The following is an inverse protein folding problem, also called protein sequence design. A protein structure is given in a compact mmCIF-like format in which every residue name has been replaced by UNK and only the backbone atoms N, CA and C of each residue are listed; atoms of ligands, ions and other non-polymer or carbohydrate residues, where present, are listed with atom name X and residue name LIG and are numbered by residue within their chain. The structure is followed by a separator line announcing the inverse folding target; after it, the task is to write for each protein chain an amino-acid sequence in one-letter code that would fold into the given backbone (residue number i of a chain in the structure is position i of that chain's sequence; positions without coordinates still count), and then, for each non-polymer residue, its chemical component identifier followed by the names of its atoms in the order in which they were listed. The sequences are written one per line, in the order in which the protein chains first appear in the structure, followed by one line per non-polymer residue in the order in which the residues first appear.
data_IF_523453841892
#
_entry.id   IF_523453841892
#
_cell.length_a   1.000
_cell.length_b   1.000
_cell.length_c   1.000
_cell.angle_alpha   90.00
_cell.angle_beta   90.00
_cell.angle_gamma   90.00
#
_symmetry.space_group_name_H-M   'P 1'
#
loop_
_entity.id
_entity.type
_entity.pdbx_description
1 polymer ?
#
# COMPACT_ATOMS: atom_id res chain seq x y z
N UNK A 1 -31.82 27.13 -0.84
CA UNK A 1 -31.42 25.46 -0.70
C UNK A 1 -30.75 25.19 -2.03
N UNK A 2 -29.58 25.38 -1.98
CA UNK A 2 -28.79 25.35 -3.33
C UNK A 2 -27.50 24.64 -3.46
N UNK A 3 -28.12 23.59 -4.44
CA UNK A 3 -27.18 22.62 -5.16
C UNK A 3 -25.14 22.64 -4.65
N UNK A 4 -25.47 21.96 -4.13
CA UNK A 4 -23.48 22.16 -3.40
C UNK A 4 -22.69 21.52 -4.88
N UNK A 5 -22.08 22.96 -5.58
CA UNK A 5 -21.36 22.58 -6.34
C UNK A 5 -20.49 20.86 -7.02
N UNK A 6 -21.18 20.31 -7.90
CA UNK A 6 -20.27 19.35 -8.41
C UNK A 6 -18.52 19.62 -8.46
N UNK A 7 -17.52 18.87 -8.12
CA UNK A 7 -16.34 19.09 -8.19
C UNK A 7 -15.50 19.09 -9.43
N UNK A 8 -15.15 20.25 -9.59
CA UNK A 8 -14.42 20.79 -11.17
C UNK A 8 -13.16 19.52 -10.96
N UNK A 9 -13.89 18.62 -11.54
CA UNK A 9 -12.40 16.98 -11.39
C UNK A 9 -11.77 17.04 -12.97
N UNK A 10 -11.92 18.36 -13.77
CA UNK A 10 -11.73 18.32 -14.91
C UNK A 10 -9.62 18.88 -15.19
N UNK A 11 -9.30 19.01 -13.90
CA UNK A 11 -7.64 19.88 -14.26
C UNK A 11 -7.17 18.82 -13.17
N UNK A 12 -7.10 17.81 -13.02
CA UNK A 12 -6.02 16.62 -12.97
C UNK A 12 -5.35 16.14 -13.68
N UNK A 13 -4.03 16.43 -14.11
CA UNK A 13 -2.79 15.97 -14.63
C UNK A 13 -2.78 14.39 -13.83
N UNK A 14 -3.16 13.31 -14.36
CA UNK A 14 -3.12 11.95 -13.75
C UNK A 14 -1.80 11.70 -13.82
N UNK A 15 -0.71 12.03 -12.95
CA UNK A 15 0.38 11.79 -13.31
C UNK A 15 1.07 10.31 -12.26
N UNK A 16 1.20 9.68 -12.89
CA UNK A 16 2.01 8.09 -12.78
C UNK A 16 2.32 8.62 -11.36
N UNK A 17 2.14 7.02 -10.60
CA UNK A 17 2.63 7.36 -9.11
C UNK A 17 3.92 5.80 -9.19
N UNK A 18 5.27 6.32 -8.61
CA UNK A 18 6.50 5.31 -8.26
C UNK A 18 6.21 4.78 -7.06
N UNK A 19 6.09 3.56 -6.89
CA UNK A 19 5.94 2.72 -6.20
C UNK A 19 6.94 1.07 -6.17
N UNK A 20 7.15 0.97 -4.73
CA UNK A 20 8.58 -0.13 -4.46
C UNK A 20 7.87 -1.09 -4.73
N UNK A 21 7.75 -2.13 -5.17
CA UNK A 21 7.33 -3.51 -5.17
C UNK A 21 8.80 -4.43 -4.23
N UNK A 22 8.38 -5.07 -2.60
CA UNK A 22 8.80 -5.60 -1.91
C UNK A 22 8.28 -7.28 -1.74
N UNK A 23 9.54 -8.18 -2.21
CA UNK A 23 8.94 -9.47 -1.66
C UNK A 23 10.08 -10.02 -1.01
N UNK A 24 9.56 -11.01 0.12
CA UNK A 24 10.12 -11.66 1.18
C UNK A 24 11.09 -12.88 0.98
N UNK A 25 12.00 -12.95 0.84
CA UNK A 25 12.76 -14.35 0.83
C UNK A 25 12.76 -15.51 1.39
N UNK A 26 12.07 -15.21 2.90
CA UNK A 26 11.16 -16.16 3.77
C UNK A 26 9.86 -15.49 4.44
N UNK A 27 8.92 -16.49 4.57
CA UNK A 27 7.64 -15.71 5.35
C UNK A 27 8.08 -15.44 6.57
N UNK A 28 8.54 -14.42 7.09
CA UNK A 28 8.33 -13.87 8.58
C UNK A 28 7.48 -12.98 8.50
N UNK A 29 7.14 -13.10 9.93
CA UNK A 29 5.97 -12.16 10.71
C UNK A 29 6.59 -10.66 10.66
N UNK A 30 5.71 -9.38 10.71
CA UNK A 30 5.59 -8.50 10.31
C UNK A 30 6.59 -7.44 11.21
N UNK A 31 6.64 -7.88 12.72
CA UNK A 31 7.20 -7.20 13.86
C UNK A 31 8.90 -7.64 13.71
N UNK A 32 9.28 -8.98 13.04
CA UNK A 32 10.49 -9.13 13.24
C UNK A 32 10.96 -8.48 11.54
N UNK A 33 10.75 -8.43 10.58
CA UNK A 33 10.57 -7.49 9.71
C UNK A 33 10.78 -6.03 9.92
N UNK A 34 9.99 -5.46 10.28
CA UNK A 34 10.30 -4.06 10.79
C UNK A 34 10.90 -3.96 11.56
N UNK A 35 11.15 -4.67 12.55
CA UNK A 35 12.34 -4.67 13.71
C UNK A 35 13.75 -4.58 13.17
N UNK A 36 13.81 -5.42 12.15
CA UNK A 36 14.96 -5.60 11.47
C UNK A 36 15.61 -4.28 10.65
N UNK A 37 14.17 -3.56 10.06
CA UNK A 37 14.76 -2.61 9.05
C UNK A 37 14.88 -1.63 9.90
N UNK A 38 14.54 -1.03 11.16
CA UNK A 38 14.77 -0.23 12.27
C UNK A 38 16.02 -0.44 12.51
N UNK A 39 16.47 -1.43 12.80
CA UNK A 39 17.78 -1.36 13.56
C UNK A 39 18.86 -1.17 12.21
N UNK A 40 18.87 -0.93 11.27
CA UNK A 40 19.91 -1.32 9.91
C UNK A 40 19.29 0.38 9.20
N UNK A 41 18.35 0.96 9.52
CA UNK A 41 18.13 2.48 9.14
C UNK A 41 17.77 3.18 10.15
N UNK A 42 17.97 4.27 9.90
CA UNK A 42 18.11 5.67 10.96
C UNK A 42 16.51 6.04 10.58
N UNK A 43 15.67 5.48 9.58
CA UNK A 43 14.35 5.32 9.52
C UNK A 43 13.58 4.36 10.25
N UNK A 44 12.54 4.62 11.46
CA UNK A 44 11.98 3.81 12.13
C UNK A 44 10.25 4.04 11.70
N UNK A 45 10.17 2.88 10.92
CA UNK A 45 9.21 1.90 10.33
C UNK A 45 8.55 2.16 11.79
N UNK A 46 6.89 2.14 11.95
CA UNK A 46 6.03 2.42 12.69
C UNK A 46 4.89 1.90 12.16
N UNK A 47 4.00 0.96 13.02
CA UNK A 47 2.69 1.11 12.29
C UNK A 47 1.85 1.93 12.35
N UNK A 48 1.20 2.11 11.66
CA UNK A 48 -0.12 3.38 11.46
C UNK A 48 -2.12 2.36 11.53
N UNK A 49 -2.74 3.15 11.11
CA UNK A 49 -3.78 3.06 10.84
C UNK A 49 -4.05 2.14 9.62
N UNK A 50 -4.30 0.88 9.65
CA UNK A 50 -4.25 0.23 8.53
C UNK A 50 -5.22 0.65 7.57
N UNK A 51 -4.75 0.28 6.13
CA UNK A 51 -5.79 0.91 5.06
C UNK A 51 -7.04 -0.12 4.99
N UNK A 52 -8.43 0.28 5.23
CA UNK A 52 -9.33 -0.17 5.14
C UNK A 52 -10.05 0.17 3.07
N UNK A 53 -10.02 -1.20 2.54
CA UNK A 53 -11.06 -1.52 1.71
C UNK A 53 -12.31 -1.75 1.89
N UNK A 54 -13.08 -1.15 0.99
CA UNK A 54 -14.98 -1.46 1.21
C UNK A 54 -15.18 -1.93 0.05
N UNK A 55 -15.09 -3.42 -0.04
CA UNK A 55 -15.67 -4.07 -1.17
C UNK A 55 -17.23 -3.89 -0.78
N UNK A 56 -18.15 -4.89 -1.74
CA UNK A 56 -19.67 -5.11 -1.52
C UNK A 56 -20.20 -5.86 -0.95
N UNK A 57 -19.19 -6.78 -0.52
CA UNK A 57 -19.74 -8.01 0.61
C UNK A 57 -18.78 -8.08 1.31
N UNK A 58 -17.52 -7.56 1.62
CA UNK A 58 -16.29 -7.28 2.48
C UNK A 58 -16.01 -6.02 2.85
N UNK A 59 -15.46 -5.92 3.99
CA UNK A 59 -14.40 -4.84 4.28
C UNK A 59 -12.99 -5.67 4.04
N UNK A 60 -11.95 -4.64 3.62
CA UNK A 60 -10.56 -5.44 3.96
C UNK A 60 -9.94 -4.85 4.40
N UNK A 61 -8.99 -5.38 5.71
CA UNK A 61 -8.22 -4.42 6.62
C UNK A 61 -6.95 -4.66 5.90
N UNK A 62 -5.64 -3.72 5.38
CA UNK A 62 -4.28 -3.90 4.85
C UNK A 62 -3.54 -2.71 5.76
N UNK A 63 -2.32 -3.62 6.76
CA UNK A 63 -2.00 -2.82 7.71
C UNK A 63 -0.42 -2.00 6.90
N UNK A 64 -0.43 -0.91 7.93
CA UNK A 64 0.72 0.26 7.19
C UNK A 64 1.88 0.35 8.10
N UNK A 65 2.26 0.76 7.36
CA UNK A 65 3.96 1.13 8.50
C UNK A 65 4.63 2.62 7.99
N UNK A 66 4.81 3.06 8.88
CA UNK A 66 5.62 4.72 8.09
C UNK A 66 6.68 4.64 8.86
N UNK A 67 7.51 5.38 8.10
CA UNK A 67 8.89 6.59 8.46
C UNK A 67 8.59 7.74 7.69
N UNK A 68 9.12 8.46 8.53
CA UNK A 68 9.20 10.11 8.76
C UNK A 68 10.95 10.06 8.24
N UNK A 69 11.39 10.45 6.88
CA UNK A 69 13.26 11.22 6.79
C UNK A 69 12.65 12.63 6.92
N UNK A 70 13.55 13.22 8.14
CA UNK A 70 13.86 13.91 8.59
C UNK A 70 14.25 15.27 7.65
N UNK A 71 15.68 14.68 7.08
CA UNK A 71 16.03 15.44 6.14
C UNK A 71 15.81 15.84 5.37
N UNK A 72 14.73 14.55 3.97
CA UNK A 72 14.52 15.11 2.72
C UNK A 72 12.94 15.51 2.97
N UNK A 73 12.50 15.07 4.64
CA UNK A 73 10.64 15.65 4.88
C UNK A 73 10.01 14.72 3.82
N UNK A 74 10.30 13.32 3.44
CA UNK A 74 9.49 12.38 2.45
C UNK A 74 9.02 11.03 3.70
N UNK A 75 7.76 11.09 3.21
CA UNK A 75 7.76 9.86 4.39
C UNK A 75 7.58 8.87 3.44
N UNK A 76 7.60 7.17 3.82
CA UNK A 76 7.73 6.57 3.11
C UNK A 76 6.90 5.22 3.82
N UNK A 77 6.12 4.68 3.04
CA UNK A 77 5.06 3.84 4.29
C UNK A 77 4.93 2.24 2.74
N UNK A 78 5.17 1.59 4.16
CA UNK A 78 4.63 0.22 3.69
C UNK A 78 3.43 0.04 3.81
N UNK A 79 2.66 -1.06 2.70
CA UNK A 79 1.43 -1.60 2.65
C UNK A 79 1.41 -2.83 2.03
N UNK A 80 1.05 -3.63 3.32
CA UNK A 80 0.80 -4.99 3.39
C UNK A 80 -0.37 -5.25 1.60
N UNK A 81 0.32 -6.12 1.11
CA UNK A 81 -0.36 -6.55 -0.70
C UNK A 81 -1.83 -7.09 -0.42
N UNK A 82 -1.18 -8.11 0.52
CA UNK A 82 -2.45 -8.89 0.73
C UNK A 82 -3.46 -8.45 2.13
N UNK A 83 -4.47 -8.57 2.30
CA UNK A 83 -5.38 -8.29 3.73
C UNK A 83 -5.21 -9.14 4.97
N UNK A 84 -4.71 -8.27 5.83
CA UNK A 84 -4.47 -9.24 7.01
C UNK A 84 -5.62 -9.54 8.10
N UNK A 85 -7.00 -9.00 7.89
CA UNK A 85 -8.36 -9.15 7.88
C UNK A 85 -9.28 -8.86 6.77
N UNK A 86 -10.40 -9.53 6.91
CA UNK A 86 -11.80 -9.10 5.70
C UNK A 86 -12.86 -9.81 6.52
N UNK A 87 -13.68 -8.47 7.36
CA UNK A 87 -14.82 -8.87 7.88
C UNK A 87 -15.84 -9.13 6.75
N UNK A 88 -17.35 -9.94 6.83
CA UNK A 88 -18.37 -10.22 5.96
C UNK A 88 -19.32 -9.13 6.54
N UNK A 89 -19.71 -8.22 5.71
CA UNK A 89 -21.16 -7.20 5.65
C UNK A 89 -22.20 -7.60 5.31
N UNK A 90 -22.09 -8.12 4.16
CA UNK A 90 -23.36 -9.07 4.09
C UNK A 90 -23.14 -10.24 3.10
N UNK A 91 -23.96 -11.25 3.46
CA UNK A 91 -24.05 -12.44 2.62
C UNK A 91 -24.07 -12.31 1.37
N UNK A 92 -23.33 -13.19 0.72
CA UNK A 92 -22.66 -13.29 -0.90
C UNK A 92 -24.12 -14.34 -1.31
N UNK A 93 -25.35 -13.42 -1.90
CA UNK A 93 -26.09 -14.78 -2.38
C UNK A 93 -25.95 -14.32 -3.86
N UNK A 94 -24.93 -14.13 -4.82
CA UNK A 94 -24.59 -13.88 -5.62
C UNK A 94 -23.44 -14.68 -6.61
N UNK A 95 -23.68 -15.58 -7.80
CA UNK A 95 -22.94 -16.69 -7.75
C UNK A 95 -21.26 -15.84 -8.45
N UNK A 96 -21.60 -14.65 -9.35
CA UNK A 96 -20.61 -14.17 -10.09
C UNK A 96 -19.78 -12.93 -9.68
N UNK A 97 -19.74 -12.07 -8.45
CA UNK A 97 -19.25 -10.92 -8.11
C UNK A 97 -17.93 -11.08 -8.00
N UNK A 98 -17.11 -11.94 -7.87
CA UNK A 98 -15.39 -12.19 -7.80
C UNK A 98 -15.22 -11.82 -6.94
N UNK A 99 -15.58 -11.55 -5.94
CA UNK A 99 -15.52 -11.31 -4.13
C UNK A 99 -15.29 -12.74 -3.27
N UNK A 100 -13.78 -12.58 -2.87
CA UNK A 100 -13.17 -13.47 -2.14
C UNK A 100 -13.14 -12.81 -0.59
N UNK A 101 -13.32 -13.70 0.10
CA UNK A 101 -12.50 -13.77 1.22
C UNK A 101 -10.75 -12.94 1.62
N UNK A 102 -10.35 -13.40 0.80
CA UNK A 102 -8.77 -13.00 0.38
C UNK A 102 -8.45 -11.70 -0.88
N UNK A 103 -8.76 -10.33 -0.45
CA UNK A 103 -8.39 -9.49 -1.11
C UNK A 103 -6.55 -9.20 -1.18
N UNK A 104 -6.04 -8.60 -2.90
CA UNK A 104 -4.42 -8.00 -3.14
C UNK A 104 -5.17 -6.77 -3.55
N UNK A 105 -4.07 -6.10 -2.95
CA UNK A 105 -4.44 -4.36 -3.67
C UNK A 105 -3.76 -4.85 -4.94
N UNK A 106 -2.94 -5.24 -5.61
CA UNK A 106 -2.24 -5.54 -6.26
C UNK A 106 -2.59 -6.92 -7.19
N UNK A 107 -3.85 -7.45 -7.52
CA UNK A 107 -3.75 -8.50 -8.13
C UNK A 107 -3.21 -9.38 -8.86
N UNK A 108 -2.13 -8.95 -9.34
CA UNK A 108 -1.23 -9.61 -10.76
C UNK A 108 0.11 -9.65 -10.15
N UNK A 109 0.24 -9.66 -9.29
CA UNK A 109 1.43 -9.65 -8.40
C UNK A 109 1.16 -10.23 -7.03
N UNK A 110 0.91 -11.35 -6.78
CA UNK A 110 0.09 -12.22 -5.30
C UNK A 110 1.63 -12.70 -4.71
N UNK A 111 2.72 -12.00 -5.48
CA UNK A 111 3.93 -12.96 -4.85
C UNK A 111 4.42 -11.33 -3.75
N UNK A 112 4.46 -10.18 -4.28
CA UNK A 112 4.57 -9.17 -3.40
C UNK A 112 3.96 -8.65 -2.18
N UNK A 113 4.50 -9.57 -0.63
CA UNK A 113 4.43 -8.88 0.16
C UNK A 113 4.07 -7.76 0.88
N UNK A 114 4.63 -6.49 0.35
CA UNK A 114 4.89 -4.86 0.21
C UNK A 114 4.85 -4.48 -0.82
N UNK A 115 3.77 -3.02 -0.43
CA UNK A 115 3.89 -2.08 -1.45
C UNK A 115 4.21 -1.06 -0.78
N UNK A 116 5.72 -0.55 -1.47
CA UNK A 116 6.17 0.52 -0.72
C UNK A 116 5.79 2.08 -1.53
N UNK A 117 5.46 3.05 -0.68
CA UNK A 117 4.70 4.60 -1.13
C UNK A 117 5.84 5.07 -1.06
N UNK A 118 5.73 6.74 -1.20
CA UNK A 118 6.48 7.83 -0.70
C UNK A 118 5.58 9.22 -0.89
N UNK A 119 5.87 9.88 -0.34
CA UNK A 119 4.92 10.96 -0.61
C UNK A 119 5.62 12.24 -1.47
N UNK A 120 6.64 11.71 -2.11
CA UNK A 120 7.37 12.40 -3.03
C UNK A 120 7.03 11.42 -4.65
N UNK A 121 7.26 12.77 -5.60
CA UNK A 121 6.57 11.82 -7.23
C UNK A 121 7.68 10.83 -7.41
N UNK A 122 9.06 11.09 -7.42
CA UNK A 122 10.20 10.34 -7.45
C UNK A 122 11.17 9.81 -6.38
N UNK A 123 10.57 9.30 -6.05
CA UNK A 123 11.16 8.31 -4.40
C UNK A 123 12.09 7.51 -5.05
N UNK A 124 13.37 7.80 -4.24
CA UNK A 124 14.59 7.38 -3.86
C UNK A 124 14.39 6.22 -3.04
N UNK A 125 13.82 4.64 -3.54
CA UNK A 125 13.84 4.01 -2.28
C UNK A 125 14.94 3.29 -1.82
N UNK A 126 16.03 3.61 -2.48
CA UNK A 126 17.54 2.94 -2.06
C UNK A 126 17.71 3.22 -1.05
N UNK A 127 17.63 4.74 -0.60
CA UNK A 127 17.70 4.63 1.17
C UNK A 127 17.25 4.15 2.22
N UNK A 128 16.50 3.25 1.90
CA UNK A 128 16.12 2.09 2.60
C UNK A 128 16.64 0.91 2.60
N UNK A 129 18.06 0.52 3.83
CA UNK A 129 18.42 -0.42 3.89
C UNK A 129 17.83 -1.69 4.07
N UNK A 130 17.70 -2.30 3.05
CA UNK A 130 16.25 -3.99 3.11
C UNK A 130 17.34 -4.93 4.10
N UNK A 131 17.03 -5.40 4.38
CA UNK A 131 18.38 -7.01 4.79
C UNK A 131 18.23 -7.62 4.09
N UNK A 132 19.50 -7.98 3.09
CA UNK A 132 19.79 -8.66 2.40
C UNK A 132 19.44 -10.56 2.29
N UNK A 133 19.74 -10.50 3.56
CA UNK A 133 19.07 -11.79 3.74
C UNK A 133 17.43 -12.52 3.90
N UNK A 134 16.70 -11.67 3.39
CA UNK A 134 15.35 -11.63 3.92
C UNK A 134 14.51 -10.63 2.91
N UNK A 135 15.28 -10.13 1.94
CA UNK A 135 14.45 -9.34 1.67
C UNK A 135 15.24 -9.82 -0.06
N UNK A 136 14.21 -9.25 -1.64
CA UNK A 136 14.80 -9.30 -2.92
C UNK A 136 15.06 -8.11 -2.97
N UNK A 137 16.00 -7.89 -3.93
CA UNK A 137 16.14 -5.71 -4.13
C UNK A 137 15.07 -5.31 -4.29
N UNK A 138 14.05 -3.91 -4.11
CA UNK A 138 12.90 -3.52 -4.72
C UNK A 138 12.91 -3.31 -5.81
N UNK A 139 11.62 -3.59 -6.61
CA UNK A 139 11.55 -3.92 -8.22
C UNK A 139 10.39 -2.34 -8.27
N UNK A 140 11.24 -1.39 -8.65
CA UNK A 140 10.42 -0.19 -9.05
C UNK A 140 9.21 -0.35 -9.95
N UNK A 141 7.82 -0.13 -10.00
CA UNK A 141 6.86 0.10 -10.28
C UNK A 141 6.10 0.95 -10.54
N UNK A 142 5.38 1.35 -11.91
CA UNK A 142 4.81 2.70 -12.26
C UNK A 142 3.17 2.31 -11.91
N UNK A 143 2.63 2.82 -11.35
CA UNK A 143 1.46 2.84 -11.25
C UNK A 143 0.30 3.71 -11.76
N UNK A 144 -0.56 3.35 -12.71
CA UNK A 144 -1.43 4.14 -13.82
C UNK A 144 -2.50 4.32 -12.98
N UNK A 145 -3.43 5.76 -13.33
CA UNK A 145 -4.78 6.18 -12.57
C UNK A 145 -5.98 4.92 -12.98
N UNK A 146 -5.40 4.24 -13.78
CA UNK A 146 -6.24 3.07 -14.09
C UNK A 146 -6.31 2.05 -13.41
N UNK A 147 -5.44 2.08 -12.35
CA UNK A 147 -5.34 1.08 -11.13
C UNK A 147 -6.36 1.42 -10.17
N UNK A 148 -7.00 0.40 -9.92
CA UNK A 148 -7.94 0.62 -8.28
C UNK A 148 -6.91 1.03 -6.82
N UNK A 149 -5.63 0.52 -7.02
CA UNK A 149 -5.10 0.46 -5.89
C UNK A 149 -4.13 2.57 -5.99
N UNK A 150 -4.51 3.14 -7.27
CA UNK A 150 -3.83 4.50 -7.86
C UNK A 150 -4.89 5.47 -6.94
N UNK A 151 -6.20 4.83 -7.10
CA UNK A 151 -7.44 5.66 -5.96
C UNK A 151 -7.50 5.57 -5.02
N UNK A 152 -6.62 4.03 -4.32
CA UNK A 152 -7.24 3.88 -2.81
C UNK A 152 -5.71 4.82 -2.10
N UNK A 153 -4.30 4.70 -2.75
CA UNK A 153 -3.20 5.36 -2.39
C UNK A 153 -4.02 7.00 -1.66
N UNK A 154 -3.95 8.06 -3.38
CA UNK A 154 -4.43 9.21 -3.09
C UNK A 154 -5.97 9.63 -2.13
N UNK A 155 -6.28 8.47 -1.74
CA UNK A 155 -7.46 9.28 -0.80
C UNK A 155 -6.86 8.92 0.86
N UNK A 156 -5.72 8.24 1.07
CA UNK A 156 -4.93 8.25 2.02
C UNK A 156 -3.84 8.71 2.65
N UNK A 157 -3.43 9.56 1.69
CA UNK A 157 -2.80 10.74 1.64
C UNK A 157 -3.79 12.23 2.23
#
# INVERSE_FOLDING_TARGET
MEIQKLYDLDDIEFEDIAIGLVRLAKNIPAHEFFYTINQNNDLKFSRKKDLIFHGAYFEYSFPRYEAYHKSTKTCFTFISNRCSESNQKKLQTELFTGEENIKFLLNNQVDVEYILHSSEQFPDFSVILLPENLVFPIQDYTLSSDEELYQIIQYYE
#
